data_IF_484500782687
#
_entry.id   IF_484500782687
#
_cell.length_a   1.000
_cell.length_b   1.000
_cell.length_c   1.000
_cell.angle_alpha   90.00
_cell.angle_beta   90.00
_cell.angle_gamma   90.00
#
_symmetry.space_group_name_H-M   'P 1'
#
loop_
_entity.id
_entity.type
_entity.pdbx_description
1 polymer ?
#
# COMPACT_ATOMS: atom_id res chain seq x y z
N UNK A 1 20.55 -2.12 -3.14
CA UNK A 1 19.43 -2.63 -3.72
C UNK A 1 18.37 -2.19 -3.13
N UNK A 2 17.17 -0.94 -3.56
CA UNK A 2 16.47 -0.29 -2.90
C UNK A 2 14.98 -1.66 -2.84
N UNK A 3 14.58 -2.38 -1.58
CA UNK A 3 13.77 -3.06 -2.01
C UNK A 3 12.64 -2.14 -1.99
N UNK A 4 11.56 -3.27 -2.35
CA UNK A 4 10.04 -3.05 -2.91
C UNK A 4 9.15 -3.11 -2.07
N UNK A 5 8.34 -2.85 -0.74
CA UNK A 5 7.68 -2.92 0.19
C UNK A 5 6.33 -2.85 -0.63
N UNK A 6 5.45 -3.57 -0.46
CA UNK A 6 3.97 -3.85 -0.27
C UNK A 6 3.28 -3.79 1.13
N UNK A 7 2.74 -1.86 1.03
CA UNK A 7 2.38 -2.14 2.39
C UNK A 7 0.47 -1.70 2.17
N UNK A 8 0.01 -2.35 3.00
CA UNK A 8 -1.47 -2.54 2.57
C UNK A 8 -2.34 -3.16 4.01
N UNK A 9 -3.62 -2.33 3.77
CA UNK A 9 -4.73 -3.29 4.59
C UNK A 9 -5.72 -3.39 4.32
N UNK A 10 -5.98 -5.41 4.14
CA UNK A 10 -6.54 -6.20 4.15
C UNK A 10 -7.81 -6.72 5.23
N UNK A 11 -8.92 -7.28 5.18
CA UNK A 11 -9.74 -7.91 5.76
C UNK A 11 -9.18 -9.22 5.86
N UNK A 12 -10.02 -9.88 7.39
CA UNK A 12 -9.87 -11.00 7.63
C UNK A 12 -9.70 -12.32 6.65
N UNK A 13 -10.43 -12.02 5.09
CA UNK A 13 -10.73 -12.71 4.37
C UNK A 13 -9.60 -12.28 2.73
N UNK A 14 -9.14 -11.46 2.97
CA UNK A 14 -7.89 -10.89 2.19
C UNK A 14 -8.17 -10.28 1.12
N UNK A 15 -9.06 -9.44 1.09
CA UNK A 15 -9.59 -8.19 0.32
C UNK A 15 -9.56 -6.70 1.02
N UNK A 16 -8.61 -6.26 -0.10
CA UNK A 16 -8.25 -5.01 0.21
C UNK A 16 -9.53 -3.85 -0.02
N UNK A 17 -10.34 -4.02 -0.89
CA UNK A 17 -11.32 -3.22 -0.64
C UNK A 17 -12.89 -3.78 -1.35
N UNK A 18 -14.47 -3.59 -1.17
CA UNK A 18 -15.09 -3.79 -2.10
C UNK A 18 -15.41 -4.15 -3.35
N UNK A 19 -16.05 -4.50 -4.72
CA UNK A 19 -15.85 -4.80 -5.46
C UNK A 19 -15.89 -3.17 -6.51
N UNK A 20 -16.68 -2.50 -5.80
CA UNK A 20 -16.26 -1.16 -6.44
C UNK A 20 -15.29 -0.39 -6.35
N UNK A 21 -14.44 -0.86 -5.32
CA UNK A 21 -13.09 -0.36 -5.21
C UNK A 21 -13.28 0.60 -3.63
N UNK A 22 -14.56 0.93 -3.07
CA UNK A 22 -14.95 1.20 -1.76
C UNK A 22 -13.71 0.53 -1.10
N UNK A 23 -13.52 1.25 0.34
CA UNK A 23 -12.38 0.73 1.60
C UNK A 23 -13.29 1.71 2.90
N UNK A 24 -14.52 1.57 2.93
CA UNK A 24 -15.47 2.39 4.10
C UNK A 24 -15.28 1.64 5.62
N UNK A 25 -14.68 0.27 5.13
CA UNK A 25 -14.90 -0.28 5.66
C UNK A 25 -13.25 -0.15 7.13
N UNK A 26 -12.54 0.69 6.51
CA UNK A 26 -11.08 0.88 7.16
C UNK A 26 -11.78 2.18 8.74
N UNK A 27 -12.76 2.65 8.13
CA UNK A 27 -13.02 3.71 8.97
C UNK A 27 -13.83 3.34 9.93
N UNK A 28 -13.15 3.32 11.25
CA UNK A 28 -13.92 2.87 12.47
C UNK A 28 -15.67 3.26 12.45
N UNK A 29 -16.35 2.36 12.94
CA UNK A 29 -17.78 2.54 13.10
C UNK A 29 -18.08 2.90 14.52
N UNK A 30 -18.61 4.06 14.62
CA UNK A 30 -19.04 4.43 16.14
C UNK A 30 -18.25 6.20 16.62
N UNK A 31 -18.63 6.77 17.39
CA UNK A 31 -18.30 7.75 17.98
C UNK A 31 -17.39 7.29 19.25
N UNK A 32 -16.41 7.64 19.65
CA UNK A 32 -15.43 7.53 20.18
C UNK A 32 -14.35 6.70 19.88
N UNK A 33 -13.58 7.62 18.58
CA UNK A 33 -12.49 7.09 18.17
C UNK A 33 -11.76 7.01 19.24
N UNK A 34 -10.94 5.90 20.47
CA UNK A 34 -10.23 5.54 20.77
C UNK A 34 -8.75 6.02 19.87
N UNK A 35 -8.14 6.05 20.53
CA UNK A 35 -6.57 7.03 20.15
C UNK A 35 -5.72 5.50 19.27
N UNK A 36 -6.50 4.53 18.71
CA UNK A 36 -5.89 3.20 18.56
C UNK A 36 -4.58 3.95 17.42
N UNK A 37 -5.21 5.32 16.79
CA UNK A 37 -3.98 5.99 15.72
C UNK A 37 -2.82 6.22 16.14
N UNK A 38 -2.25 6.24 17.36
CA UNK A 38 -1.06 6.82 17.72
C UNK A 38 0.41 5.74 17.44
N UNK A 39 0.05 4.86 18.18
CA UNK A 39 1.07 3.39 17.74
C UNK A 39 1.12 3.36 16.53
N UNK A 40 0.15 2.86 15.35
CA UNK A 40 -0.11 2.51 14.40
C UNK A 40 0.27 3.96 13.58
N UNK A 41 -0.08 4.81 14.10
CA UNK A 41 0.42 6.29 12.76
C UNK A 41 1.80 5.93 12.95
N UNK A 42 2.54 6.39 14.25
CA UNK A 42 3.29 6.16 14.19
C UNK A 42 4.37 5.47 13.92
N UNK A 43 4.40 4.02 13.94
CA UNK A 43 5.01 2.87 12.90
C UNK A 43 5.15 3.23 11.71
N UNK A 44 4.13 3.94 11.07
CA UNK A 44 3.72 4.51 9.72
C UNK A 44 4.86 5.89 9.17
N UNK A 45 4.62 6.57 9.99
CA UNK A 45 5.38 7.96 9.93
C UNK A 45 7.14 7.32 10.00
N UNK A 46 7.43 6.30 11.00
CA UNK A 46 8.85 5.39 11.16
C UNK A 46 9.23 5.11 9.47
N UNK A 47 8.23 4.29 9.25
CA UNK A 47 8.56 3.84 8.11
C UNK A 47 8.27 4.81 6.79
N UNK A 48 7.80 5.46 6.94
CA UNK A 48 7.32 6.62 5.21
C UNK A 48 8.97 7.07 4.93
N UNK A 49 9.37 7.26 7.09
CA UNK A 49 10.97 8.29 7.08
C UNK A 49 12.01 7.74 6.26
N UNK A 50 11.98 6.27 6.24
CA UNK A 50 12.80 5.35 5.35
C UNK A 50 12.98 5.29 3.82
N UNK A 51 11.82 5.78 3.57
CA UNK A 51 10.93 5.39 1.97
C UNK A 51 11.47 6.69 1.22
N UNK A 52 11.93 6.21 0.10
CA UNK A 52 12.45 7.26 -1.10
C UNK A 52 11.14 7.14 -2.27
N UNK A 53 10.58 6.70 -2.37
CA UNK A 53 9.83 6.30 -3.65
C UNK A 53 8.00 5.49 -3.33
N UNK A 54 7.56 6.40 -3.27
CA UNK A 54 5.61 6.42 -3.68
C UNK A 54 5.68 5.38 -4.81
N UNK A 55 4.85 4.19 -4.94
CA UNK A 55 4.44 3.68 -6.32
C UNK A 55 3.06 3.07 -5.72
N UNK A 56 2.61 2.93 -7.06
CA UNK A 56 0.57 3.11 -6.83
C UNK A 56 -0.15 3.39 -8.66
N UNK A 57 -1.04 2.51 -8.42
CA UNK A 57 -2.04 2.46 -9.67
C UNK A 57 -2.75 3.47 -9.88
N UNK A 58 -3.26 3.76 -10.77
CA UNK A 58 -4.39 5.01 -11.08
C UNK A 58 -5.65 5.03 -10.20
N UNK A 59 -6.62 4.15 -10.03
CA UNK A 59 -7.53 3.87 -8.86
C UNK A 59 -6.91 4.19 -7.66
N UNK A 60 -6.00 3.92 -7.29
CA UNK A 60 -5.68 4.51 -5.84
C UNK A 60 -4.94 6.06 -5.57
N UNK A 61 -4.21 6.45 -6.66
CA UNK A 61 -3.92 7.82 -7.22
C UNK A 61 -5.39 8.79 -6.79
N UNK A 62 -6.37 8.22 -7.45
CA UNK A 62 -7.31 9.14 -8.12
C UNK A 62 -8.35 9.13 -6.50
N UNK A 63 -8.44 8.27 -5.63
CA UNK A 63 -8.60 8.32 -4.56
C UNK A 63 -8.05 9.10 -3.59
N UNK A 64 -6.83 9.11 -3.29
CA UNK A 64 -5.73 9.65 -2.45
C UNK A 64 -5.37 11.03 -2.82
N UNK A 65 -4.92 11.47 -3.62
CA UNK A 65 -4.46 12.42 -4.25
C UNK A 65 -5.17 13.84 -3.62
N UNK A 66 -6.83 13.75 -3.51
CA UNK A 66 -7.43 15.09 -3.13
C UNK A 66 -7.66 15.24 -1.46
N UNK A 67 -7.47 14.12 -0.83
CA UNK A 67 -7.52 13.91 0.25
C UNK A 67 -5.81 14.32 1.15
N UNK A 68 -5.01 13.68 0.28
CA UNK A 68 -3.57 14.05 0.76
C UNK A 68 -2.87 15.27 0.70
N UNK A 69 -3.03 15.61 -0.83
CA UNK A 69 -2.68 17.21 -1.35
C UNK A 69 -3.43 18.45 -0.48
N UNK A 70 -4.27 18.26 -0.12
CA UNK A 70 -4.67 19.27 0.31
C UNK A 70 -5.02 19.06 2.12
N UNK A 71 -4.10 18.11 2.56
CA UNK A 71 -3.59 17.50 4.00
C UNK A 71 -3.03 18.33 4.52
N UNK A 72 -2.48 19.21 5.80
CA UNK A 72 -1.78 18.84 6.70
C UNK A 72 -0.83 18.23 8.02
N UNK A 73 -1.52 16.93 7.73
CA UNK A 73 -1.50 16.35 8.53
C UNK A 73 -0.31 15.50 8.58
N UNK A 74 0.99 15.57 9.54
CA UNK A 74 2.44 14.67 9.61
C UNK A 74 2.33 13.75 8.49
N UNK A 75 1.61 13.08 8.49
CA UNK A 75 1.83 11.74 7.56
C UNK A 75 1.86 12.43 5.67
N UNK A 76 0.89 13.44 5.76
CA UNK A 76 0.52 14.11 4.29
C UNK A 76 1.54 15.09 4.04
N UNK A 77 2.05 15.82 4.88
CA UNK A 77 3.67 16.27 5.04
C UNK A 77 4.95 15.60 4.10
N UNK A 78 4.74 14.20 4.68
CA UNK A 78 6.01 13.42 4.38
C UNK A 78 5.44 12.98 2.72
N UNK A 79 4.06 12.04 2.74
CA UNK A 79 3.52 11.85 1.56
C UNK A 79 4.16 12.63 0.05
N UNK A 80 3.50 13.85 0.39
CA UNK A 80 3.60 15.16 -0.05
C UNK A 80 4.88 15.74 -0.66
N UNK A 81 5.83 15.68 0.06
CA UNK A 81 7.56 15.20 -0.37
C UNK A 81 7.97 14.38 -0.84
N UNK A 82 7.51 13.36 -0.62
CA UNK A 82 8.30 11.84 -1.87
C UNK A 82 7.77 12.06 -2.69
N UNK A 83 8.63 11.81 -3.72
CA UNK A 83 8.44 11.06 -5.12
C UNK A 83 7.45 10.23 -5.27
N UNK A 84 6.67 10.42 -6.13
CA UNK A 84 5.62 9.45 -6.92
C UNK A 84 5.36 8.91 -8.30
N UNK A 85 4.98 7.67 -8.58
CA UNK A 85 5.08 6.95 -9.59
C UNK A 85 3.94 6.41 -9.20
N UNK A 86 2.82 6.74 -10.79
CA UNK A 86 1.79 6.31 -10.67
C UNK A 86 1.51 5.62 -12.20
N UNK A 87 1.55 4.13 -11.93
CA UNK A 87 1.11 3.11 -13.35
C UNK A 87 0.01 3.45 -13.76
N UNK A 88 -0.12 3.54 -15.17
CA UNK A 88 -1.62 3.13 -15.68
C UNK A 88 -1.42 4.22 -17.15
N UNK A 89 -2.06 3.18 -18.04
CA UNK A 89 -2.22 3.76 -19.67
C UNK A 89 -3.53 4.74 -20.33
N UNK A 90 -3.98 5.14 -18.99
CA UNK A 90 -5.57 5.83 -19.50
C UNK A 90 -5.01 7.37 -18.72
N UNK A 91 -4.37 7.87 -17.71
CA UNK A 91 -4.02 8.71 -16.91
C UNK A 91 -3.22 9.69 -17.62
N UNK A 92 -3.76 11.02 -17.70
CA UNK A 92 -2.81 11.66 -18.46
C UNK A 92 -2.12 12.67 -17.91
N UNK A 93 -2.62 13.31 -16.93
CA UNK A 93 -2.11 14.00 -15.65
C UNK A 93 -2.91 13.87 -14.44
N UNK A 94 -1.96 14.29 -13.32
CA UNK A 94 -2.19 14.16 -11.86
C UNK A 94 -1.96 15.62 -11.08
N UNK A 95 -2.69 16.26 -10.35
CA UNK A 95 -2.48 17.08 -9.78
C UNK A 95 -2.04 16.52 -8.05
N UNK A 96 -1.06 16.49 -7.87
CA UNK A 96 -0.43 16.13 -6.98
C UNK A 96 1.31 15.96 -7.20
N UNK A 97 1.89 16.81 -6.28
CA UNK A 97 3.02 17.05 -5.74
C UNK A 97 4.46 16.07 -6.20
N UNK A 98 5.01 16.35 -6.62
CA UNK A 98 6.41 15.27 -7.00
C UNK A 98 5.69 13.85 -7.74
N UNK A 99 4.95 14.16 -8.65
CA UNK A 99 3.92 12.82 -9.14
C UNK A 99 4.57 13.04 -10.71
N UNK A 100 5.11 11.45 -11.28
CA UNK A 100 5.21 11.60 -12.64
C UNK A 100 4.32 10.10 -12.73
N UNK A 101 3.55 10.06 -14.18
CA UNK A 101 2.60 8.72 -14.81
C UNK A 101 3.67 7.92 -15.58
N UNK A 102 3.85 6.29 -15.11
CA UNK A 102 4.32 5.40 -16.00
C UNK A 102 3.72 4.82 -16.61
N UNK A 103 4.01 4.76 -18.14
CA UNK A 103 3.10 3.55 -19.23
C UNK A 103 4.27 2.06 -19.12
N UNK A 104 5.29 2.18 -18.60
CA UNK A 104 5.52 0.87 -18.63
C UNK A 104 5.13 -0.14 -17.56
N UNK A 105 5.47 -1.09 -18.29
CA UNK A 105 5.49 -2.40 -17.76
C UNK A 105 6.43 -2.71 -16.31
N UNK A 106 5.62 -2.95 -15.31
CA UNK A 106 6.08 -3.09 -14.31
C UNK A 106 7.74 -3.66 -13.95
N UNK A 107 7.25 -5.18 -14.95
CA UNK A 107 8.39 -5.97 -14.88
C UNK A 107 9.61 -5.40 -15.42
N UNK A 108 9.67 -4.45 -16.07
CA UNK A 108 10.49 -4.24 -17.02
C UNK A 108 11.19 -2.79 -16.29
N UNK A 109 10.86 -1.87 -15.08
CA UNK A 109 10.59 -0.86 -14.80
C UNK A 109 11.03 -1.09 -13.07
N UNK A 110 10.52 -1.62 -12.41
CA UNK A 110 10.52 -2.29 -11.16
C UNK A 110 12.25 -2.51 -10.77
N UNK A 111 12.40 -3.20 -11.57
CA UNK A 111 13.57 -3.83 -11.49
C UNK A 111 14.65 -2.55 -11.70
N UNK A 112 14.87 -2.05 -12.57
CA UNK A 112 15.59 -0.61 -12.73
C UNK A 112 15.43 0.29 -11.39
N UNK A 113 14.84 1.00 -11.25
CA UNK A 113 14.18 1.62 -10.05
C UNK A 113 14.85 1.25 -9.02
N UNK A 114 14.95 -0.38 -8.46
CA UNK A 114 15.44 -0.98 -7.53
C UNK A 114 16.80 -0.67 -7.85
N UNK A 115 17.40 -0.92 -8.97
CA UNK A 115 18.99 -0.70 -9.28
C UNK A 115 19.61 0.68 -9.05
N UNK A 116 18.80 1.58 -8.57
CA UNK A 116 18.58 2.91 -8.46
C UNK A 116 19.36 3.53 -7.48
N UNK A 117 19.39 2.77 -6.56
CA UNK A 117 19.88 2.76 -5.00
C UNK A 117 19.53 4.22 -4.38
N UNK A 118 19.48 4.73 -2.85
CA UNK A 118 18.59 5.25 -2.42
C UNK A 118 18.22 4.42 -1.15
N UNK A 119 16.78 5.15 -0.81
CA UNK A 119 16.02 4.80 -0.14
C UNK A 119 14.85 3.71 -0.45
N UNK A 120 13.99 3.16 0.22
CA UNK A 120 13.30 2.03 -0.25
C UNK A 120 12.01 2.47 -0.79
N UNK A 121 10.92 1.67 -1.70
CA UNK A 121 10.23 1.76 -2.45
C UNK A 121 8.87 1.20 -1.59
N UNK A 122 8.25 2.24 -1.59
CA UNK A 122 6.47 1.94 -1.15
C UNK A 122 5.52 1.69 -2.15
N UNK A 123 4.69 0.57 -2.12
CA UNK A 123 3.53 0.50 -2.56
C UNK A 123 2.85 0.89 -1.77
N UNK A 124 2.10 2.19 -1.92
CA UNK A 124 0.91 2.68 -0.76
C UNK A 124 -0.91 2.40 -1.68
N UNK A 125 -1.36 1.90 -1.19
CA UNK A 125 -2.82 1.41 -1.89
C UNK A 125 -2.98 1.01 -2.86
N UNK A 126 -3.89 0.60 -3.19
CA UNK A 126 -3.82 -0.51 -5.00
C UNK A 126 -4.42 -1.61 -4.87
N UNK A 127 -5.26 -2.42 -4.91
CA UNK A 127 -5.57 -3.81 -4.96
C UNK A 127 -5.06 -4.19 -6.32
N UNK A 128 -5.45 -3.99 -7.27
CA UNK A 128 -5.03 -4.62 -8.08
C UNK A 128 -3.77 -4.14 -8.27
N UNK A 129 -2.87 -3.58 -8.21
CA UNK A 129 -1.79 -2.82 -8.64
C UNK A 129 -0.87 -3.81 -7.80
N UNK A 130 -1.13 -4.02 -6.09
CA UNK A 130 -0.70 -5.05 -5.15
C UNK A 130 -0.58 -6.55 -5.61
N UNK A 131 -2.04 -6.52 -6.22
CA UNK A 131 -1.81 -8.03 -6.72
C UNK A 131 -1.09 -8.38 -7.77
N UNK A 132 -0.78 -7.53 -8.86
CA UNK A 132 0.09 -7.94 -10.14
C UNK A 132 1.48 -8.03 -9.10
N UNK A 133 2.21 -7.05 -8.64
CA UNK A 133 3.58 -7.66 -7.83
C UNK A 133 3.28 -8.81 -6.79
N UNK A 134 2.28 -9.05 -6.36
CA UNK A 134 2.23 -10.33 -5.86
C UNK A 134 2.71 -11.78 -7.11
N UNK A 135 1.48 -11.44 -7.96
CA UNK A 135 1.39 -12.61 -8.94
C UNK A 135 3.29 -12.76 -9.75
N UNK A 136 3.11 -11.34 -9.80
CA UNK A 136 4.85 -11.04 -10.93
C UNK A 136 6.15 -11.46 -9.76
N UNK A 137 5.93 -11.83 -8.72
CA UNK A 137 6.69 -11.91 -7.12
C UNK A 137 7.73 -10.53 -7.23
N UNK A 138 7.63 -9.43 -7.48
CA UNK A 138 8.11 -8.30 -7.67
C UNK A 138 8.36 -7.59 -6.40
N UNK A 139 7.55 -8.09 -5.28
CA UNK A 139 7.50 -7.24 -3.95
C UNK A 139 8.97 -7.87 -3.28
N UNK A 140 9.28 -7.47 -1.85
CA UNK A 140 10.57 -7.82 -1.59
C UNK A 140 9.97 -8.09 0.18
N UNK A 141 9.34 -7.45 0.21
CA UNK A 141 8.47 -7.33 1.68
C UNK A 141 7.01 -7.24 1.29
N UNK A 142 6.06 -7.68 2.32
CA UNK A 142 4.91 -7.63 2.50
C UNK A 142 4.47 -7.12 3.70
N UNK A 143 3.73 -5.69 4.33
CA UNK A 143 3.49 -4.82 5.10
C UNK A 143 2.10 -5.04 5.77
N UNK A 144 1.43 -5.94 5.62
CA UNK A 144 0.00 -6.34 5.85
C UNK A 144 -0.62 -5.96 7.12
N UNK A 145 -1.96 -5.21 6.98
CA UNK A 145 -2.81 -4.53 8.78
C UNK A 145 -3.83 -5.80 8.36
N UNK A 146 -3.94 -6.78 8.87
CA UNK A 146 -5.35 -8.01 8.70
C UNK A 146 -5.85 -6.73 9.79
N UNK A 147 -7.42 -6.30 9.25
CA UNK A 147 -8.29 -5.85 10.15
C UNK A 147 -9.30 -7.29 10.42
N UNK A 148 -9.92 -6.36 11.94
CA UNK A 148 -10.62 -7.68 12.40
C UNK A 148 -12.41 -7.35 11.42
N UNK A 149 -12.33 -8.38 9.95
CA UNK A 149 -13.99 -7.93 9.46
C UNK A 149 -13.75 -8.40 8.32
N UNK A 150 -14.70 -9.47 7.92
CA UNK A 150 -14.53 -10.01 6.92
C UNK A 150 -15.84 -9.78 5.48
N UNK A 151 -15.45 -9.58 4.17
CA UNK A 151 -16.36 -8.39 3.39
C UNK A 151 -16.79 -9.30 2.67
N UNK A 152 -16.45 -10.55 2.76
CA UNK A 152 -16.82 -12.13 1.73
C UNK A 152 -17.05 -11.93 0.24
N UNK A 153 -16.67 -10.76 -0.40
CA UNK A 153 -16.09 -10.56 -1.75
C UNK A 153 -15.48 -9.17 -1.82
N UNK A 154 -15.06 -8.88 -2.82
CA UNK A 154 -14.47 -7.60 -3.01
C UNK A 154 -12.78 -7.84 -4.12
N UNK A 155 -11.84 -6.25 -3.93
CA UNK A 155 -10.54 -7.07 -5.04
C UNK A 155 -9.86 -7.99 -3.80
N UNK A 156 -9.24 -8.70 -4.25
CA UNK A 156 -8.29 -9.64 -3.75
C UNK A 156 -7.36 -9.27 -3.91
N UNK A 157 -6.04 -9.44 -2.60
CA UNK A 157 -4.83 -9.57 -2.90
C UNK A 157 -4.40 -10.97 -3.50
N UNK A 158 -5.02 -11.83 -3.51
CA UNK A 158 -3.92 -13.19 -3.77
C UNK A 158 -5.22 -14.08 -4.71
N UNK A 159 -6.06 -13.56 -5.39
CA UNK A 159 -7.23 -14.14 -6.15
C UNK A 159 -6.14 -14.56 -7.50
N UNK A 160 -6.10 -15.43 -8.28
CA UNK A 160 -6.10 -16.44 -9.25
C UNK A 160 -4.65 -16.39 -9.77
N UNK A 161 -3.95 -16.87 -8.38
CA UNK A 161 -2.35 -16.55 -8.39
C UNK A 161 -2.37 -17.89 -8.98
N UNK A 162 -1.14 -18.21 -10.05
CA UNK A 162 -0.74 -19.21 -10.86
C UNK A 162 -0.52 -20.29 -10.03
N UNK A 163 -0.17 -20.00 -8.84
CA UNK A 163 1.03 -20.91 -8.10
C UNK A 163 0.71 -20.88 -6.57
N UNK A 164 0.73 -21.58 -5.70
CA UNK A 164 0.75 -21.06 -4.08
C UNK A 164 2.07 -20.38 -4.15
N UNK A 165 1.58 -19.05 -3.45
CA UNK A 165 3.52 -18.22 -2.68
C UNK A 165 3.29 -18.44 -1.34
N UNK A 166 4.81 -19.04 -0.94
CA UNK A 166 5.20 -18.91 0.57
C UNK A 166 5.45 -17.31 1.24
N UNK A 167 5.53 -17.41 2.34
CA UNK A 167 5.72 -16.37 2.59
C UNK A 167 6.54 -16.79 4.26
N UNK A 168 7.17 -16.27 4.64
CA UNK A 168 8.18 -16.07 5.72
C UNK A 168 7.56 -14.88 7.11
N UNK A 169 7.10 -15.03 8.23
CA UNK A 169 6.66 -14.32 9.13
C UNK A 169 8.00 -13.79 9.59
N UNK A 170 8.19 -12.12 9.40
CA UNK A 170 9.58 -12.20 10.18
C UNK A 170 9.21 -11.35 11.51
N UNK A 171 7.54 -10.61 11.11
CA UNK A 171 7.37 -9.79 12.55
C UNK A 171 5.88 -9.84 12.62
N UNK A 172 5.42 -9.75 13.95
CA UNK A 172 3.32 -9.40 13.69
C UNK A 172 3.66 -8.73 15.27
N UNK A 173 2.51 -7.24 14.98
CA UNK A 173 2.43 -6.35 16.25
C UNK A 173 0.06 -6.60 16.37
N UNK A 174 0.01 -6.94 17.45
CA UNK A 174 -0.69 -6.53 18.03
C UNK A 174 -1.59 -5.66 18.10
N UNK A 175 -2.59 -4.87 17.26
CA UNK A 175 -3.36 -3.15 18.22
C UNK A 175 -4.55 -3.59 19.22
N UNK A 176 -4.51 -2.65 19.83
CA UNK A 176 -5.61 -2.33 20.78
C UNK A 176 -6.82 -2.39 19.87
N UNK A 177 -7.32 -1.70 18.61
CA UNK A 177 -8.50 -2.58 17.23
C UNK A 177 -8.72 -4.00 17.53
N UNK A 178 -7.98 -4.19 17.26
CA UNK A 178 -7.83 -6.02 16.70
C UNK A 178 -7.33 -6.20 15.80
N UNK A 179 -6.08 -4.92 15.11
CA UNK A 179 -5.76 -5.04 13.49
C UNK A 179 -4.03 -6.17 14.19
N UNK A 180 -4.60 -6.52 13.58
CA UNK A 180 -2.87 -7.32 13.64
C UNK A 180 -2.00 -6.60 12.16
N UNK A 181 -0.88 -5.59 12.36
CA UNK A 181 0.50 -6.14 11.03
C UNK A 181 1.36 -6.83 11.41
N UNK A 182 1.83 -7.47 10.33
CA UNK A 182 2.54 -8.20 10.08
C UNK A 182 3.38 -7.99 8.84
N UNK A 183 4.57 -8.43 8.72
CA UNK A 183 6.05 -8.40 7.90
C UNK A 183 6.07 -9.54 7.50
N UNK A 184 6.26 -9.87 6.08
CA UNK A 184 6.34 -10.76 5.45
C UNK A 184 7.17 -10.83 4.38
N UNK A 185 8.06 -12.02 4.45
CA UNK A 185 8.85 -11.83 2.75
C UNK A 185 8.54 -13.54 2.03
N UNK A 186 8.58 -12.90 0.72
CA UNK A 186 8.80 -14.39 0.35
C UNK A 186 9.78 -15.56 0.64
N UNK A 187 9.25 -16.32 0.89
CA UNK A 187 10.09 -17.53 0.88
C UNK A 187 10.54 -18.26 -0.38
#
# INVERSE_FOLDING_TARGET
MRQLILHMSVSLDGYVAHSDGNIDWLTPRGEGVVDHGDRRHRANLEMFGEIGLIMMGRRACEQMAPAWSSSDSPMALVINTLPKVIYSQTLDEVDWPNTRISRAAIADEIPKLKAEGGKDIVVFGGGHFGHSLIRERLADELRLTVHPVALGEGISLYHGLPEPQRFELVSSTVYADGCVSQVLRPG
#
